data_IF_552407182834
#
_entry.id   IF_552407182834
#
_cell.length_a   1.000
_cell.length_b   1.000
_cell.length_c   1.000
_cell.angle_alpha   90.00
_cell.angle_beta   90.00
_cell.angle_gamma   90.00
#
_symmetry.space_group_name_H-M   'P 1'
#
loop_
_entity.id
_entity.type
_entity.pdbx_description
1 polymer ?
#
# COMPACT_ATOMS: atom_id res chain seq x y z
N UNK A 1 -3.22 -29.75 8.64
CA UNK A 1 -3.21 -30.29 7.55
C UNK A 1 -3.29 -29.33 6.77
N UNK A 2 -2.47 -28.60 5.91
CA UNK A 2 -1.89 -27.99 5.01
C UNK A 2 -2.88 -27.45 3.96
N UNK A 3 -3.76 -26.90 3.86
CA UNK A 3 -4.74 -26.73 2.80
C UNK A 3 -4.89 -25.46 2.47
N UNK A 4 -3.96 -24.08 2.94
CA UNK A 4 -4.04 -22.82 1.80
C UNK A 4 -2.57 -22.82 1.59
N UNK A 5 -2.46 -22.15 -0.22
CA UNK A 5 -1.50 -22.19 -0.68
C UNK A 5 -1.01 -20.51 -0.93
N UNK A 6 -0.33 -19.84 0.09
CA UNK A 6 0.02 -18.26 -0.27
C UNK A 6 1.48 -18.17 -0.88
N UNK A 7 0.56 -16.79 -2.18
CA UNK A 7 1.64 -16.97 -3.08
C UNK A 7 1.91 -15.35 -3.35
N UNK A 8 3.47 -14.80 -2.90
CA UNK A 8 4.09 -13.56 -3.15
C UNK A 8 5.02 -13.25 -4.53
N UNK A 9 4.65 -12.91 -5.63
CA UNK A 9 5.50 -12.87 -6.56
C UNK A 9 6.71 -11.70 -6.56
N UNK A 10 6.42 -10.48 -5.67
CA UNK A 10 6.87 -9.59 -4.92
C UNK A 10 7.24 -9.53 -3.56
N UNK A 11 7.99 -10.27 -2.90
CA UNK A 11 7.85 -10.57 -1.70
C UNK A 11 9.22 -9.40 -1.14
N UNK A 12 8.76 -8.38 -1.21
CA UNK A 12 9.19 -6.98 -0.37
C UNK A 12 8.32 -5.98 0.04
N UNK A 13 8.86 -5.18 1.19
CA UNK A 13 7.98 -4.06 1.77
C UNK A 13 6.88 -4.58 2.41
N UNK A 14 5.46 -3.61 1.78
CA UNK A 14 4.38 -4.01 2.14
C UNK A 14 3.36 -5.97 1.73
N UNK A 15 4.13 -6.31 0.58
CA UNK A 15 3.54 -7.45 0.11
C UNK A 15 4.33 -8.35 0.90
N UNK A 16 5.29 -8.30 1.00
CA UNK A 16 5.96 -9.14 2.31
C UNK A 16 5.26 -9.52 3.73
N UNK A 17 5.51 -7.85 3.94
CA UNK A 17 4.51 -7.51 5.59
C UNK A 17 3.36 -8.93 5.35
N UNK A 18 2.51 -7.97 4.90
CA UNK A 18 1.31 -8.63 4.05
C UNK A 18 1.03 -10.34 4.47
N UNK A 19 1.89 -10.91 2.98
CA UNK A 19 2.14 -12.03 3.28
C UNK A 19 2.54 -12.96 4.66
N UNK A 20 3.28 -12.44 5.03
CA UNK A 20 4.10 -12.79 6.65
C UNK A 20 3.29 -13.17 7.38
N UNK A 21 2.35 -11.88 7.61
CA UNK A 21 1.51 -11.51 8.68
C UNK A 21 0.49 -13.17 8.46
N UNK A 22 -0.46 -13.13 7.23
CA UNK A 22 -1.03 -14.25 6.50
C UNK A 22 -0.66 -15.32 7.21
N UNK A 23 0.71 -15.43 6.49
CA UNK A 23 1.59 -17.26 7.00
C UNK A 23 1.64 -17.63 8.07
N UNK A 24 1.80 -16.68 9.31
CA UNK A 24 2.04 -16.47 10.55
C UNK A 24 0.70 -16.98 11.13
N UNK A 25 -0.19 -16.35 11.37
CA UNK A 25 -1.86 -16.57 11.84
C UNK A 25 -2.33 -17.62 11.06
N UNK A 26 -2.01 -18.30 9.64
CA UNK A 26 -3.12 -19.00 9.36
C UNK A 26 -2.22 -20.57 9.24
N UNK A 27 -0.56 -20.16 10.10
CA UNK A 27 0.28 -21.54 10.46
C UNK A 27 -0.67 -21.98 11.02
N UNK A 28 -0.50 -23.88 11.38
CA UNK A 28 0.42 -24.82 10.22
C UNK A 28 -0.49 -25.07 8.72
N UNK A 29 -1.43 -24.87 8.96
CA UNK A 29 -2.69 -24.71 7.42
C UNK A 29 -2.15 -24.01 6.17
N UNK A 30 -0.92 -23.01 6.54
CA UNK A 30 -0.36 -22.29 5.27
C UNK A 30 1.09 -22.93 4.58
N UNK A 31 0.93 -22.82 3.36
CA UNK A 31 2.28 -22.68 2.86
C UNK A 31 2.46 -21.31 1.83
N UNK A 32 3.66 -20.93 2.30
CA UNK A 32 4.14 -19.93 1.77
C UNK A 32 5.30 -20.13 0.52
N UNK A 33 4.88 -19.72 -0.95
CA UNK A 33 5.83 -19.64 -1.91
C UNK A 33 6.16 -18.03 -2.39
N UNK A 34 7.44 -17.78 -2.43
CA UNK A 34 7.98 -16.38 -3.31
C UNK A 34 8.73 -16.63 -4.02
N UNK A 35 8.63 -14.94 -5.07
CA UNK A 35 9.96 -15.32 -5.42
C UNK A 35 10.20 -13.40 -5.09
N UNK A 36 11.63 -13.13 -5.09
CA UNK A 36 12.40 -11.99 -4.45
C UNK A 36 11.57 -10.81 -5.39
N UNK A 37 11.64 -10.24 -4.45
CA UNK A 37 10.88 -8.92 -4.83
C UNK A 37 11.88 -7.71 -5.50
N UNK A 38 12.68 -7.94 -6.81
CA UNK A 38 13.20 -7.10 -7.53
C UNK A 38 12.67 -7.59 -8.84
N UNK A 39 12.91 -6.18 -9.45
CA UNK A 39 12.32 -6.11 -10.58
C UNK A 39 11.09 -6.60 -10.80
N UNK A 40 10.24 -5.73 -9.96
CA UNK A 40 8.40 -6.17 -10.76
C UNK A 40 8.36 -6.43 -11.61
N UNK A 41 8.71 -5.86 -13.17
CA UNK A 41 8.11 -5.65 -14.45
C UNK A 41 8.17 -7.05 -15.02
N UNK A 42 9.38 -7.89 -14.24
CA UNK A 42 9.36 -8.90 -14.76
C UNK A 42 8.73 -10.40 -14.19
N UNK A 43 8.20 -9.78 -12.63
CA UNK A 43 7.35 -10.20 -11.79
C UNK A 43 5.68 -10.62 -12.52
N UNK A 44 5.33 -9.25 -12.85
CA UNK A 44 4.32 -8.97 -13.40
C UNK A 44 4.34 -10.14 -14.63
N UNK A 45 5.20 -10.26 -15.99
CA UNK A 45 5.19 -10.99 -16.94
C UNK A 45 5.76 -12.31 -16.52
N UNK A 46 6.39 -12.62 -16.22
CA UNK A 46 6.87 -13.77 -15.68
C UNK A 46 6.65 -14.75 -14.58
N UNK A 47 6.66 -14.35 -13.54
CA UNK A 47 5.87 -15.00 -12.26
C UNK A 47 5.05 -16.55 -12.25
N UNK A 48 4.08 -16.22 -12.97
CA UNK A 48 3.57 -17.56 -13.27
C UNK A 48 4.04 -18.86 -13.75
N UNK A 49 5.07 -18.49 -15.11
CA UNK A 49 5.99 -19.66 -15.23
C UNK A 49 6.66 -20.14 -14.71
N UNK A 50 7.70 -19.22 -13.61
CA UNK A 50 8.47 -19.67 -12.27
C UNK A 50 7.56 -20.64 -11.32
N UNK A 51 6.74 -19.83 -10.87
CA UNK A 51 5.75 -20.31 -10.14
C UNK A 51 5.20 -21.71 -10.22
N UNK A 52 5.13 -22.07 -11.46
CA UNK A 52 4.34 -23.41 -11.87
C UNK A 52 5.58 -24.49 -11.80
N UNK A 53 6.63 -24.44 -12.02
CA UNK A 53 7.53 -24.89 -11.60
C UNK A 53 8.00 -25.08 -9.91
N UNK A 54 7.69 -24.22 -9.28
CA UNK A 54 8.57 -24.30 -7.63
C UNK A 54 7.26 -24.77 -6.96
N UNK A 55 6.13 -24.24 -6.79
CA UNK A 55 4.95 -24.54 -6.64
C UNK A 55 4.71 -26.48 -6.32
N UNK A 56 4.92 -26.93 -5.44
CA UNK A 56 4.47 -28.72 -5.27
C UNK A 56 3.40 -29.14 -5.87
N UNK A 57 3.66 -30.38 -6.72
CA UNK A 57 2.64 -30.71 -7.06
C UNK A 57 1.86 -31.72 -6.14
N UNK A 58 0.77 -31.41 -5.43
CA UNK A 58 -0.19 -31.79 -4.29
C UNK A 58 -0.94 -32.17 -4.52
N UNK A 59 -1.75 -33.48 -5.05
CA UNK A 59 -3.02 -33.72 -5.71
C UNK A 59 -4.17 -33.46 -4.66
N UNK A 60 -3.91 -33.60 -3.64
CA UNK A 60 -5.17 -33.06 -2.94
C UNK A 60 -5.37 -32.99 -1.23
N UNK A 61 -4.23 -31.66 -1.06
CA UNK A 61 -4.12 -30.95 0.71
C UNK A 61 -5.19 -29.92 0.30
N UNK A 62 -4.15 -28.33 -1.05
CA UNK A 62 -4.78 -27.19 -1.03
C UNK A 62 -6.00 -27.35 -1.39
N UNK A 63 -6.75 -26.24 -0.82
CA UNK A 63 -8.18 -25.61 -0.95
C UNK A 63 -8.56 -24.20 -1.23
N UNK A 64 -7.36 -23.95 -0.94
CA UNK A 64 -6.89 -22.33 -1.08
C UNK A 64 -6.26 -21.63 -2.01
N UNK A 65 -6.08 -20.64 -2.24
CA UNK A 65 -4.82 -19.97 -3.19
C UNK A 65 -5.05 -18.66 -2.76
N UNK A 66 -4.68 -18.06 -2.13
CA UNK A 66 -4.34 -16.51 -1.77
C UNK A 66 -2.74 -15.87 -2.32
N UNK A 67 -3.29 -14.99 -3.36
CA UNK A 67 -2.04 -14.39 -4.38
C UNK A 67 -1.97 -13.05 -3.93
N UNK A 68 -1.09 -11.98 -4.32
CA UNK A 68 -0.71 -10.51 -4.77
C UNK A 68 -1.64 -10.17 -6.59
N UNK A 69 -2.30 -9.38 -6.69
CA UNK A 69 -2.37 -9.35 -8.65
C UNK A 69 -1.29 -8.84 -9.31
N UNK A 70 -0.05 -8.92 -8.68
CA UNK A 70 1.11 -9.34 -9.43
C UNK A 70 1.62 -10.36 -10.39
N UNK A 71 0.97 -11.98 -9.54
CA UNK A 71 0.83 -13.04 -10.50
C UNK A 71 -0.31 -13.18 -11.46
N UNK A 72 -0.21 -13.34 -12.65
CA UNK A 72 -0.84 -13.46 -13.74
C UNK A 72 -1.63 -15.00 -13.23
N UNK A 73 -2.98 -14.68 -12.86
CA UNK A 73 -3.73 -16.33 -11.86
C UNK A 73 -3.75 -16.98 -13.14
N UNK A 74 -3.92 -16.43 -14.37
CA UNK A 74 -4.75 -16.87 -15.65
C UNK A 74 -3.93 -18.01 -16.09
N UNK A 75 -2.87 -17.35 -16.41
CA UNK A 75 -1.52 -18.36 -16.65
C UNK A 75 -1.20 -19.16 -16.05
N UNK A 76 -1.22 -19.08 -15.10
CA UNK A 76 -0.99 -20.00 -13.35
C UNK A 76 -2.07 -20.97 -13.43
N UNK A 77 -3.34 -20.84 -13.47
CA UNK A 77 -3.83 -22.14 -13.20
C UNK A 77 -3.80 -22.65 -14.77
N UNK A 78 -3.17 -22.18 -15.87
CA UNK A 78 -3.18 -23.00 -17.37
C UNK A 78 -2.47 -23.60 -17.17
N UNK A 79 -1.29 -23.21 -16.86
CA UNK A 79 0.34 -23.91 -16.71
C UNK A 79 0.58 -25.46 -15.27
N UNK A 80 -1.25 -24.83 -14.78
CA UNK A 80 -1.27 -26.24 -13.24
C UNK A 80 -2.62 -26.13 -13.17
N UNK A 81 -3.26 -27.31 -13.72
CA UNK A 81 -4.79 -27.90 -13.88
C UNK A 81 -4.94 -28.01 -12.44
N UNK A 82 -3.96 -28.51 -11.75
CA UNK A 82 -4.91 -28.84 -10.46
C UNK A 82 -4.97 -27.83 -9.68
N UNK A 83 -4.15 -26.31 -9.68
CA UNK A 83 -4.52 -25.41 -8.89
C UNK A 83 -5.87 -24.79 -9.21
N UNK A 84 -6.10 -24.65 -10.50
CA UNK A 84 -7.81 -24.57 -10.91
C UNK A 84 -8.70 -25.34 -9.82
N UNK A 85 -9.06 -26.08 -9.21
CA UNK A 85 -9.96 -26.41 -8.40
C UNK A 85 -10.12 -25.51 -7.15
N UNK A 86 -9.02 -25.01 -6.82
CA UNK A 86 -9.15 -24.15 -5.49
C UNK A 86 -9.71 -22.99 -5.52
N UNK A 87 -10.12 -22.44 -4.03
CA UNK A 87 -11.19 -21.24 -4.25
C UNK A 87 -9.45 -20.17 -3.90
N UNK A 88 -9.77 -19.33 -5.36
CA UNK A 88 -8.97 -18.30 -5.78
C UNK A 88 -8.78 -17.09 -5.20
N UNK A 89 -8.30 -16.65 -4.01
CA UNK A 89 -8.13 -14.84 -3.96
C UNK A 89 -7.30 -13.98 -4.20
N UNK A 90 -7.57 -13.51 -4.83
CA UNK A 90 -6.44 -12.32 -5.51
C UNK A 90 -6.34 -11.17 -4.48
N UNK A 91 -5.36 -10.65 -4.09
CA UNK A 91 -5.02 -9.15 -3.36
C UNK A 91 -4.70 -8.23 -3.87
N UNK A 92 -5.13 -6.99 -4.22
CA UNK A 92 -4.49 -5.80 -5.22
C UNK A 92 -4.26 -4.57 -3.97
N UNK A 93 -2.58 -4.64 -4.12
CA UNK A 93 -1.99 -3.85 -3.32
C UNK A 93 -1.89 -2.55 -4.39
N UNK A 94 -1.80 -2.82 -5.55
CA UNK A 94 -1.61 -1.84 -6.70
C UNK A 94 -2.60 -2.07 -8.05
N UNK A 95 -3.00 -1.29 -8.95
CA UNK A 95 -3.98 -1.03 -9.77
C UNK A 95 -3.18 -0.03 -10.98
N UNK A 96 -2.80 -1.44 -11.91
CA UNK A 96 -1.76 -0.69 -13.16
C UNK A 96 -2.43 -0.04 -14.11
N UNK A 97 -3.79 -0.24 -13.77
CA UNK A 97 -4.75 0.85 -14.83
C UNK A 97 -4.96 2.06 -14.22
N UNK A 98 -4.46 2.89 -13.57
CA UNK A 98 -4.50 4.03 -12.71
C UNK A 98 -3.61 4.74 -12.44
N UNK A 99 -2.09 3.66 -12.55
CA UNK A 99 -0.79 4.35 -12.33
C UNK A 99 -0.07 5.77 -13.30
N UNK A 100 -0.08 6.34 -12.72
CA UNK A 100 0.24 7.77 -13.70
C UNK A 100 1.46 7.29 -14.42
N UNK A 101 1.17 7.19 -16.50
CA UNK A 101 2.24 6.79 -17.32
C UNK A 101 3.15 8.23 -17.86
N UNK A 102 4.49 8.77 -17.72
CA UNK A 102 5.20 9.46 -18.20
C UNK A 102 5.11 9.80 -20.02
N UNK A 103 5.02 8.70 -20.76
CA UNK A 103 4.94 8.89 -22.00
C UNK A 103 3.87 7.66 -22.66
N UNK A 104 3.59 7.97 -23.87
CA UNK A 104 2.55 7.03 -24.91
C UNK A 104 3.40 5.91 -25.06
N UNK A 105 4.74 6.15 -25.41
CA UNK A 105 5.80 5.22 -25.10
C UNK A 105 5.42 3.71 -24.08
N UNK A 106 5.88 4.39 -22.82
CA UNK A 106 5.92 3.81 -21.67
C UNK A 106 4.45 3.35 -21.56
N UNK A 107 3.12 3.41 -21.86
CA UNK A 107 2.11 3.47 -21.73
C UNK A 107 1.91 2.22 -23.28
N UNK A 108 2.25 2.42 -23.58
CA UNK A 108 2.08 0.69 -25.13
C UNK A 108 2.79 -0.03 -24.08
N UNK A 109 4.22 0.17 -23.79
CA UNK A 109 5.10 -1.37 -23.27
C UNK A 109 4.25 -1.38 -22.12
N UNK A 110 3.68 -1.00 -20.99
CA UNK A 110 3.41 -1.05 -19.82
C UNK A 110 1.79 -1.48 -20.00
N UNK A 111 1.32 -1.59 -21.27
CA UNK A 111 -0.60 -1.99 -21.28
C UNK A 111 -0.72 -3.71 -20.88
N UNK A 112 0.38 -4.51 -20.52
CA UNK A 112 0.50 -5.83 -20.61
C UNK A 112 0.38 -6.02 -18.95
N UNK A 113 0.41 -4.80 -18.11
CA UNK A 113 0.18 -5.55 -16.60
C UNK A 113 -0.93 -5.01 -16.28
N UNK A 114 -1.79 -4.08 -16.69
CA UNK A 114 -3.07 -3.91 -16.80
C UNK A 114 -3.66 -4.85 -17.34
N UNK A 115 -3.50 -5.63 -18.32
CA UNK A 115 -4.38 -6.65 -19.34
C UNK A 115 -4.23 -7.84 -18.10
N UNK A 116 -2.90 -8.36 -17.57
CA UNK A 116 -2.67 -9.30 -16.87
C UNK A 116 -3.75 -9.04 -15.52
N UNK A 117 -3.64 -8.09 -14.87
CA UNK A 117 -4.72 -7.59 -13.92
C UNK A 117 -5.80 -7.70 -13.97
N UNK A 118 -6.62 -7.04 -15.57
CA UNK A 118 -7.82 -7.62 -15.73
C UNK A 118 -8.34 -9.05 -15.75
N UNK A 119 -7.44 -9.74 -16.63
CA UNK A 119 -7.48 -11.20 -16.55
C UNK A 119 -7.26 -12.23 -15.60
N UNK A 120 -6.60 -11.40 -14.50
CA UNK A 120 -6.40 -12.31 -12.98
C UNK A 120 -7.65 -11.92 -12.53
N UNK A 121 -7.81 -11.17 -12.65
CA UNK A 121 -9.78 -10.05 -12.04
C UNK A 121 -10.37 -11.25 -12.48
N UNK A 122 -10.65 -11.58 -13.85
CA UNK A 122 -11.86 -12.47 -14.23
C UNK A 122 -11.57 -13.78 -14.21
N UNK A 123 -10.46 -14.26 -13.56
CA UNK A 123 -10.56 -15.86 -13.26
C UNK A 123 -10.52 -16.54 -12.02
N UNK A 124 -10.46 -15.42 -10.90
CA UNK A 124 -10.20 -15.22 -9.42
C UNK A 124 -11.90 -15.49 -8.75
N UNK A 125 -12.05 -15.92 -8.00
CA UNK A 125 -13.01 -16.53 -7.34
C UNK A 125 -13.12 -14.83 -6.53
N UNK A 126 -12.35 -14.64 -5.64
CA UNK A 126 -12.58 -13.19 -5.33
C UNK A 126 -11.13 -12.26 -5.50
N UNK A 127 -11.89 -10.93 -5.67
CA UNK A 127 -10.89 -9.93 -5.88
C UNK A 127 -10.74 -8.97 -4.50
N UNK A 128 -9.79 -8.82 -3.94
CA UNK A 128 -9.97 -7.87 -2.92
C UNK A 128 -8.97 -6.88 -3.00
N UNK A 129 -9.37 -5.62 -2.61
CA UNK A 129 -8.84 -4.46 -3.25
C UNK A 129 -8.90 -4.02 -1.61
N UNK A 130 -6.99 -3.26 -1.60
CA UNK A 130 -6.83 -2.63 0.20
C UNK A 130 -7.57 -1.11 0.28
N UNK A 131 -8.55 -0.66 -0.85
CA UNK A 131 -8.79 0.76 -0.14
C UNK A 131 -10.74 1.03 -1.25
N UNK A 132 -11.15 1.22 -1.10
CA UNK A 132 -12.30 1.54 -2.12
C UNK A 132 -11.83 2.54 -3.54
N UNK A 133 -10.91 3.51 -2.80
CA UNK A 133 -10.26 4.53 -3.79
C UNK A 133 -9.68 3.52 -4.62
N UNK A 134 -8.83 2.68 -4.39
CA UNK A 134 -8.15 1.66 -5.72
C UNK A 134 -9.44 0.64 -6.20
N UNK A 135 -10.50 0.12 -5.64
CA UNK A 135 -11.34 -0.81 -6.56
C UNK A 135 -11.89 0.17 -7.07
N UNK A 136 -12.41 1.56 -7.16
CA UNK A 136 -12.97 2.34 -7.77
C UNK A 136 -12.16 2.63 -8.79
N UNK A 137 -11.19 3.30 -9.21
CA UNK A 137 -10.48 3.71 -10.03
C UNK A 137 -9.71 2.26 -10.52
N UNK A 138 -9.71 1.26 -10.25
CA UNK A 138 -9.62 0.37 -11.36
C UNK A 138 -11.13 -0.36 -11.81
N UNK A 139 -12.16 -0.11 -11.51
CA UNK A 139 -13.19 -0.58 -12.17
C UNK A 139 -13.57 1.05 -12.95
N UNK A 140 -13.30 1.85 -13.28
CA UNK A 140 -13.71 3.21 -13.53
C UNK A 140 -12.71 3.65 -14.67
N UNK A 141 -11.73 2.90 -14.34
CA UNK A 141 -10.57 2.39 -16.15
C UNK A 141 -10.72 1.64 -16.93
N UNK A 142 -11.55 0.74 -16.57
CA UNK A 142 -11.35 -0.16 -16.99
C UNK A 142 -11.36 -0.57 -18.91
N UNK A 143 -12.57 0.79 -18.85
CA UNK A 143 -13.76 1.05 -20.01
C UNK A 143 -12.65 1.70 -20.51
N UNK A 144 -11.70 2.94 -20.26
CA UNK A 144 -11.02 3.67 -21.05
C UNK A 144 -9.62 2.42 -21.70
N UNK A 145 -9.05 1.77 -20.91
CA UNK A 145 -8.46 0.94 -20.94
C UNK A 145 -8.67 0.05 -22.06
N UNK A 146 -9.63 -0.64 -22.07
CA UNK A 146 -9.95 -2.42 -22.66
C UNK A 146 -10.23 -1.24 -24.01
N UNK A 147 -10.69 -0.05 -24.24
CA UNK A 147 -11.21 0.82 -25.41
C UNK A 147 -9.96 0.84 -26.41
N UNK A 148 -8.47 0.67 -25.92
CA UNK A 148 -7.17 0.46 -26.42
C UNK A 148 -7.17 -0.81 -27.38
N UNK A 149 -7.02 -1.64 -27.05
CA UNK A 149 -7.40 -2.62 -27.59
C UNK A 149 -8.18 -2.59 -28.98
N UNK A 150 -7.64 -2.56 -30.48
CA UNK A 150 -7.86 -2.89 -31.69
C UNK A 150 -9.42 -3.87 -31.85
N UNK A 151 -10.08 -3.20 -33.06
CA UNK A 151 -11.53 -4.47 -33.00
C UNK A 151 -10.95 -5.67 -33.50
N UNK A 152 -11.83 -6.55 -33.01
CA UNK A 152 -13.06 -6.96 -32.14
C UNK A 152 -13.35 -6.64 -30.90
N UNK A 153 -14.13 -5.87 -30.54
CA UNK A 153 -14.00 -5.18 -28.82
C UNK A 153 -14.69 -5.98 -28.53
N UNK A 154 -13.97 -6.74 -26.77
CA UNK A 154 -14.77 -7.29 -25.99
C UNK A 154 -16.07 -6.79 -25.48
N UNK A 155 -16.90 -7.16 -24.72
CA UNK A 155 -17.93 -6.82 -23.92
C UNK A 155 -17.59 -6.23 -22.72
N UNK A 156 -17.66 -5.33 -22.78
CA UNK A 156 -16.86 -4.00 -21.31
C UNK A 156 -17.89 -3.72 -20.02
N UNK A 157 -19.16 -4.07 -20.75
CA UNK A 157 -19.42 -4.10 -19.66
C UNK A 157 -20.55 -5.15 -18.69
N UNK A 158 -20.10 -6.46 -19.71
CA UNK A 158 -20.32 -7.77 -18.75
C UNK A 158 -18.74 -7.93 -18.31
N UNK A 159 -17.55 -7.60 -18.27
CA UNK A 159 -16.29 -7.56 -17.59
C UNK A 159 -16.80 -6.98 -16.64
N UNK A 160 -16.90 -5.51 -16.57
CA UNK A 160 -16.82 -4.54 -15.33
C UNK A 160 -18.33 -5.54 -14.57
N UNK A 161 -19.18 -6.27 -14.71
CA UNK A 161 -19.88 -6.67 -13.96
C UNK A 161 -19.03 -7.85 -13.31
N UNK A 162 -18.96 -8.59 -14.21
CA UNK A 162 -18.15 -9.93 -13.62
C UNK A 162 -17.19 -9.69 -12.43
N UNK A 163 -16.17 -8.61 -12.75
CA UNK A 163 -15.50 -8.40 -11.96
C UNK A 163 -15.94 -7.58 -10.60
N UNK A 164 -16.82 -6.63 -10.57
CA UNK A 164 -17.31 -6.21 -9.27
C UNK A 164 -18.52 -7.12 -8.89
N UNK A 165 -18.56 -8.16 -9.34
CA UNK A 165 -19.81 -9.30 -8.33
C UNK A 165 -19.08 -9.60 -7.33
N UNK A 166 -17.57 -9.87 -7.33
CA UNK A 166 -16.93 -10.32 -6.78
C UNK A 166 -15.43 -9.98 -6.24
N UNK A 167 -15.64 -8.42 -6.17
CA UNK A 167 -14.95 -7.73 -5.95
C UNK A 167 -15.36 -7.05 -4.39
N UNK A 168 -14.10 -7.02 -3.15
CA UNK A 168 -14.46 -6.60 -2.01
C UNK A 168 -13.11 -5.57 -1.46
N UNK A 169 -13.45 -4.43 -0.44
CA UNK A 169 -12.21 -3.96 -0.08
C UNK A 169 -12.13 -4.34 1.71
N UNK A 170 -10.73 -4.81 1.48
CA UNK A 170 -10.43 -5.09 2.35
C UNK A 170 -9.18 -4.42 3.00
N UNK A 171 -8.99 -3.16 3.88
CA UNK A 171 -8.09 -2.34 4.33
C UNK A 171 -6.76 -3.51 4.92
N UNK A 172 -5.93 -3.30 4.27
CA UNK A 172 -4.42 -3.52 4.56
C UNK A 172 -4.50 -3.45 6.22
N UNK A 173 -3.71 -4.99 6.78
CA UNK A 173 -3.48 -4.62 8.06
C UNK A 173 -2.42 -3.99 8.58
N UNK A 174 -2.01 -3.55 9.11
CA UNK A 174 -0.78 -3.23 10.14
C UNK A 174 -1.28 -3.70 11.16
N UNK A 175 0.27 -4.52 11.07
CA UNK A 175 1.13 -5.56 12.03
C UNK A 175 1.50 -4.72 13.16
N UNK A 176 2.03 -5.55 14.72
CA UNK A 176 2.11 -4.94 15.38
C UNK A 176 3.63 -3.89 15.31
N UNK A 177 3.30 -2.98 16.36
CA UNK A 177 4.52 -2.44 16.22
C UNK A 177 5.55 -3.30 17.19
N UNK A 178 6.65 -3.72 16.98
CA UNK A 178 8.24 -3.78 17.66
C UNK A 178 8.21 -3.59 19.19
N UNK A 179 7.96 -1.98 19.28
CA UNK A 179 7.95 -0.91 20.06
C UNK A 179 6.72 -0.76 20.85
N UNK A 180 7.09 -1.08 22.09
CA UNK A 180 5.58 -0.36 22.89
C UNK A 180 5.34 1.44 22.44
N UNK A 181 3.91 0.91 22.15
CA UNK A 181 3.58 2.97 22.06
C UNK A 181 3.98 3.91 23.46
N UNK A 182 5.01 4.09 23.27
CA UNK A 182 5.26 4.89 24.06
C UNK A 182 4.84 6.48 23.96
N UNK A 183 3.79 6.92 23.98
CA UNK A 183 3.59 7.92 23.45
C UNK A 183 4.42 9.36 24.46
N UNK A 184 5.53 9.85 23.62
CA UNK A 184 6.69 10.65 24.51
C UNK A 184 5.93 11.79 24.28
N UNK A 185 4.60 11.90 25.23
CA UNK A 185 4.38 13.62 25.62
C UNK A 185 5.40 14.25 25.95
N UNK A 186 6.71 14.16 26.35
CA UNK A 186 8.10 14.99 26.50
C UNK A 186 8.99 15.43 25.48
N UNK A 187 8.34 15.18 24.22
CA UNK A 187 9.06 16.01 23.22
C UNK A 187 9.14 17.63 23.04
N UNK A 188 10.49 17.96 23.69
CA UNK A 188 10.90 18.93 23.43
C UNK A 188 11.83 19.66 21.78
N UNK A 189 12.07 21.01 22.08
CA UNK A 189 12.34 21.38 20.45
C UNK A 189 12.11 21.14 19.20
N UNK A 190 12.91 21.94 18.34
CA UNK A 190 11.76 22.16 16.93
C UNK A 190 10.65 21.21 16.21
N UNK A 191 10.15 21.53 15.95
CA UNK A 191 9.35 20.60 14.92
C UNK A 191 9.95 19.40 14.56
N UNK A 192 9.69 18.31 13.99
CA UNK A 192 10.19 16.51 13.74
C UNK A 192 9.34 16.62 12.26
N UNK A 193 9.91 16.36 11.21
CA UNK A 193 8.82 16.15 9.94
C UNK A 193 9.76 14.96 9.25
N UNK A 194 8.49 14.63 9.20
CA UNK A 194 8.88 12.94 8.71
C UNK A 194 8.37 12.88 7.04
N UNK A 195 9.30 12.45 6.10
CA UNK A 195 8.57 12.51 4.62
C UNK A 195 9.16 10.62 4.56
N UNK A 196 8.03 9.96 4.34
CA UNK A 196 8.11 8.62 4.51
C UNK A 196 7.71 7.57 3.22
N UNK A 197 8.60 8.22 1.90
CA UNK A 197 8.13 7.61 0.93
C UNK A 197 9.23 7.47 -0.19
N UNK A 198 9.78 6.37 -0.78
CA UNK A 198 10.47 6.20 -1.75
C UNK A 198 10.93 6.93 -2.70
N UNK A 199 12.10 7.21 -3.37
CA UNK A 199 12.73 8.31 -4.33
C UNK A 199 12.20 8.45 -5.39
N UNK A 200 10.86 8.51 -5.44
CA UNK A 200 10.29 7.91 -6.95
C UNK A 200 9.42 9.27 -7.13
N UNK A 201 9.56 9.58 -8.34
CA UNK A 201 8.38 10.92 -8.97
C UNK A 201 7.10 11.09 -8.61
N UNK A 202 6.77 9.68 -8.10
CA UNK A 202 5.10 9.72 -8.34
C UNK A 202 4.96 10.10 -6.39
N UNK A 203 5.84 10.09 -5.85
CA UNK A 203 5.69 10.30 -4.42
C UNK A 203 5.93 11.91 -4.16
N UNK A 204 6.06 12.79 -5.69
CA UNK A 204 5.96 14.45 -5.46
C UNK A 204 7.24 14.79 -4.71
N UNK A 205 8.55 14.76 -4.48
CA UNK A 205 9.91 15.20 -3.44
C UNK A 205 9.89 16.43 -3.57
N UNK A 206 9.27 17.46 -4.77
CA UNK A 206 9.85 18.32 -5.38
C UNK A 206 8.79 19.36 -4.77
N UNK A 207 7.29 19.33 -4.55
CA UNK A 207 6.77 19.83 -4.16
C UNK A 207 6.80 19.73 -2.30
N UNK A 208 7.26 18.84 -1.61
CA UNK A 208 7.95 18.41 -0.45
C UNK A 208 9.16 19.70 -0.40
N UNK A 209 9.78 19.35 -0.82
CA UNK A 209 11.46 20.08 -0.60
C UNK A 209 11.14 21.40 -1.04
N UNK A 210 10.43 22.08 -2.03
CA UNK A 210 10.08 23.07 -1.92
C UNK A 210 9.72 23.98 -0.99
N UNK A 211 8.73 23.24 -0.20
CA UNK A 211 7.80 23.88 1.23
C UNK A 211 9.35 23.68 2.05
N UNK A 212 9.97 23.06 2.26
CA UNK A 212 10.91 22.81 2.99
C UNK A 212 11.55 23.82 3.11
N UNK A 213 12.36 24.05 2.03
CA UNK A 213 13.23 25.53 1.57
C UNK A 213 12.62 26.36 2.10
N UNK A 214 11.64 26.96 1.96
CA UNK A 214 10.77 28.08 1.99
C UNK A 214 10.76 28.38 3.31
N UNK A 215 9.83 27.01 4.09
CA UNK A 215 10.40 27.43 5.85
C UNK A 215 11.78 27.58 6.13
N UNK A 216 12.83 27.48 5.65
CA UNK A 216 14.21 27.85 6.36
C UNK A 216 14.57 28.74 5.71
N UNK A 217 14.85 29.29 4.12
CA UNK A 217 15.09 30.18 3.67
C UNK A 217 14.55 31.84 3.66
N UNK A 218 12.95 31.32 3.42
CA UNK A 218 11.96 32.94 3.51
C UNK A 218 11.47 32.98 4.89
N UNK A 219 10.90 31.69 5.85
CA UNK A 219 10.66 31.76 7.06
C UNK A 219 11.88 32.04 8.40
N UNK A 220 12.52 31.23 7.60
CA UNK A 220 13.97 31.26 8.73
C UNK A 220 13.79 30.41 10.15
N UNK A 221 12.94 29.40 9.95
CA UNK A 221 12.27 27.99 10.63
C UNK A 221 13.30 27.38 11.10
N UNK A 222 13.32 26.85 12.66
CA UNK A 222 13.83 25.54 13.34
C UNK A 222 13.04 24.66 12.91
N UNK A 223 13.64 23.47 12.71
CA UNK A 223 12.35 22.35 12.12
C UNK A 223 13.76 21.04 11.59
N UNK A 224 13.21 20.05 12.37
CA UNK A 224 14.50 18.60 12.41
C UNK A 224 13.80 17.41 11.14
N UNK A 225 14.36 16.99 10.17
CA UNK A 225 13.84 16.29 9.26
C UNK A 225 14.22 14.85 9.13
N UNK A 226 13.64 14.17 8.69
CA UNK A 226 13.58 12.43 8.86
C UNK A 226 13.16 12.08 7.47
N UNK A 227 14.06 12.19 6.76
CA UNK A 227 13.58 11.64 5.22
C UNK A 227 14.25 10.03 5.10
N UNK A 228 12.82 9.61 5.11
CA UNK A 228 12.91 8.17 4.98
C UNK A 228 13.17 7.39 3.68
N UNK A 229 12.98 6.38 2.91
CA UNK A 229 12.56 5.01 2.01
C UNK A 229 13.45 4.98 1.04
N UNK A 230 13.33 4.22 -0.06
CA UNK A 230 14.30 3.28 -0.44
C UNK A 230 14.72 4.42 -1.63
N UNK A 231 15.89 3.75 -2.35
CA UNK A 231 15.82 4.58 -3.85
C UNK A 231 16.55 3.07 -4.67
N UNK A 232 15.25 3.18 -5.95
CA UNK A 232 15.87 2.09 -6.74
C UNK A 232 16.13 2.61 -7.85
N UNK A 233 17.23 2.95 -8.15
CA UNK A 233 18.14 3.55 -9.61
C UNK A 233 18.39 4.80 -9.72
N UNK A 234 17.67 5.12 -10.65
CA UNK A 234 17.93 6.72 -10.92
C UNK A 234 17.01 7.50 -9.21
N UNK A 235 17.52 8.39 -8.81
CA UNK A 235 16.71 9.29 -7.55
C UNK A 235 16.69 10.77 -8.44
N UNK A 236 15.48 11.59 -8.55
CA UNK A 236 15.04 12.54 -8.56
C UNK A 236 16.01 13.47 -8.06
N UNK A 237 16.95 14.75 -8.83
CA UNK A 237 17.92 15.65 -8.24
C UNK A 237 17.72 16.32 -7.12
N UNK A 238 16.74 16.77 -7.13
CA UNK A 238 16.35 17.56 -5.63
C UNK A 238 17.13 16.89 -4.59
N UNK A 239 16.66 15.67 -4.52
CA UNK A 239 17.61 14.43 -3.05
C UNK A 239 19.11 15.24 -2.77
N UNK A 240 19.61 15.01 -3.89
CA UNK A 240 20.68 16.06 -3.28
C UNK A 240 21.53 17.37 -3.37
N UNK A 241 20.19 17.76 -4.56
CA UNK A 241 20.64 19.71 -4.45
C UNK A 241 19.96 19.99 -2.51
N UNK A 242 18.84 19.70 -2.23
CA UNK A 242 18.63 19.75 -0.48
C UNK A 242 19.69 19.77 0.78
N UNK A 243 20.37 18.03 0.29
CA UNK A 243 21.74 18.23 1.43
C UNK A 243 22.90 19.64 0.54
N UNK A 244 23.01 20.02 -0.10
CA UNK A 244 23.52 21.24 -0.35
C UNK A 244 22.94 22.54 0.43
N UNK A 245 22.07 22.66 -0.12
CA UNK A 245 21.08 23.66 0.13
C UNK A 245 20.95 24.00 1.87
N UNK A 246 20.61 22.96 2.61
CA UNK A 246 20.09 23.04 3.76
C UNK A 246 21.48 22.28 5.10
N UNK A 247 21.45 23.32 6.11
CA UNK A 247 22.27 23.05 6.98
C UNK A 247 22.07 21.43 7.86
N UNK A 248 22.93 21.02 7.74
CA UNK A 248 23.30 19.39 8.54
C UNK A 248 21.88 19.70 9.93
N UNK A 249 22.16 20.61 10.81
CA UNK A 249 21.68 20.51 11.84
C UNK A 249 20.35 20.13 11.42
N UNK A 250 19.85 20.72 10.35
CA UNK A 250 17.92 20.16 10.22
C UNK A 250 18.00 18.45 9.97
N UNK A 251 19.10 18.12 9.65
CA UNK A 251 18.71 16.34 8.86
C UNK A 251 18.84 15.67 9.91
N UNK A 252 17.91 14.81 10.59
CA UNK A 252 17.73 13.98 11.67
C UNK A 252 18.68 12.88 11.12
N UNK A 253 17.57 12.37 10.05
CA UNK A 253 18.02 11.66 9.02
C UNK A 253 17.69 11.03 7.69
N UNK A 254 18.44 10.64 6.87
CA UNK A 254 18.30 10.53 5.88
C UNK A 254 18.89 9.19 5.17
N UNK A 255 17.70 8.57 4.26
CA UNK A 255 17.68 7.43 3.98
C UNK A 255 16.80 6.20 4.08
N UNK A 256 17.57 5.04 3.26
CA UNK A 256 16.54 4.10 3.60
C UNK A 256 16.95 3.37 4.89
N UNK A 257 16.18 2.15 5.99
CA UNK A 257 16.33 1.53 6.50
C UNK A 257 16.07 -0.08 6.74
N UNK A 258 16.83 -0.53 7.19
CA UNK A 258 16.88 -2.31 6.79
C UNK A 258 16.17 -2.91 8.45
N UNK A 259 16.59 -2.71 9.19
CA UNK A 259 15.74 -2.72 10.35
C UNK A 259 14.40 -1.86 10.76
N UNK A 260 13.21 -2.59 10.89
CA UNK A 260 12.22 -2.62 11.54
C UNK A 260 12.07 -2.08 12.44
N UNK A 261 13.16 -2.18 13.23
CA UNK A 261 12.88 -1.88 15.19
C UNK A 261 13.55 0.51 14.73
N UNK A 262 14.67 0.00 13.91
CA UNK A 262 15.15 1.36 13.72
C UNK A 262 14.58 2.63 12.89
N UNK A 263 13.60 2.17 12.21
CA UNK A 263 12.36 2.30 11.21
C UNK A 263 11.23 3.00 12.21
N UNK A 264 10.46 2.20 13.44
CA UNK A 264 10.06 2.60 14.05
C UNK A 264 10.30 3.40 15.16
N UNK A 265 11.56 3.72 15.44
CA UNK A 265 12.36 4.22 16.52
C UNK A 265 12.25 5.85 16.03
N UNK A 266 12.29 6.28 14.66
CA UNK A 266 12.71 7.05 13.87
C UNK A 266 11.37 7.72 13.55
N UNK A 267 10.26 7.04 13.37
CA UNK A 267 9.21 7.65 13.36
C UNK A 267 8.21 7.79 14.89
N UNK A 268 8.95 7.49 16.20
CA UNK A 268 8.39 8.00 17.39
C UNK A 268 9.01 9.26 17.49
N UNK A 269 10.29 9.40 17.18
CA UNK A 269 10.94 10.93 16.93
C UNK A 269 9.96 11.88 16.51
N UNK A 270 9.25 11.77 15.21
CA UNK A 270 8.25 12.43 13.99
C UNK A 270 7.14 13.42 15.13
N UNK A 271 6.95 14.58 14.78
CA UNK A 271 5.89 14.90 15.05
C UNK A 271 4.77 15.24 14.15
N UNK A 272 5.25 15.26 12.69
CA UNK A 272 4.45 15.67 11.34
C UNK A 272 4.75 14.42 10.46
N UNK A 273 3.93 13.92 9.64
CA UNK A 273 4.16 12.62 8.63
C UNK A 273 3.50 13.36 7.55
N UNK A 274 4.04 13.67 6.16
CA UNK A 274 4.05 14.61 5.30
C UNK A 274 3.92 13.45 4.16
N UNK A 275 3.33 13.60 3.33
CA UNK A 275 2.58 12.85 1.50
C UNK A 275 2.48 13.95 0.67
N UNK A 276 3.31 13.89 -0.10
CA UNK A 276 2.80 15.07 -1.22
C UNK A 276 2.93 14.13 -2.43
N UNK A 277 2.31 12.83 -2.43
CA UNK A 277 2.45 11.99 -3.35
C UNK A 277 1.37 12.01 -4.44
N UNK A 278 1.59 11.64 -5.70
CA UNK A 278 0.94 12.30 -6.79
C UNK A 278 0.09 10.98 -7.30
N UNK A 279 0.40 9.79 -6.68
CA UNK A 279 -0.27 8.42 -6.39
C UNK A 279 0.27 7.36 -5.27
N UNK A 280 -1.12 6.96 -4.82
CA UNK A 280 -1.09 5.99 -3.85
C UNK A 280 -2.75 5.26 -3.34
N UNK A 281 -2.00 4.11 -3.48
CA UNK A 281 -3.41 3.34 -3.56
C UNK A 281 -3.67 2.94 -1.20
N UNK A 282 -2.97 3.38 -0.87
CA UNK A 282 -3.05 2.75 0.51
C UNK A 282 -2.52 3.48 1.88
N UNK A 283 -1.00 3.71 1.43
CA UNK A 283 -0.58 4.51 2.27
C UNK A 283 0.42 4.50 3.65
N UNK A 284 0.74 2.88 3.44
CA UNK A 284 1.32 2.37 4.88
C UNK A 284 2.13 3.03 5.84
N UNK A 285 2.96 3.72 4.74
CA UNK A 285 4.25 4.21 5.74
C UNK A 285 3.17 5.84 6.54
N UNK A 286 2.03 6.29 5.79
CA UNK A 286 1.60 7.32 6.93
C UNK A 286 1.26 6.98 8.03
N UNK A 287 -0.04 5.68 8.20
CA UNK A 287 -0.63 5.49 8.80
C UNK A 287 0.33 4.36 9.90
N UNK A 288 1.31 4.07 9.81
CA UNK A 288 2.28 3.32 10.99
C UNK A 288 3.36 4.70 11.35
N UNK A 289 3.44 5.85 10.42
CA UNK A 289 3.86 7.09 11.34
C UNK A 289 2.39 7.85 12.22
N UNK A 290 1.18 7.31 11.92
CA UNK A 290 0.19 8.17 12.83
C UNK A 290 -0.19 7.16 14.15
N UNK A 291 0.27 5.60 13.66
CA UNK A 291 0.03 4.83 15.04
C UNK A 291 0.86 5.15 16.16
N UNK A 292 2.27 5.71 15.49
CA UNK A 292 3.20 6.00 16.74
C UNK A 292 3.11 7.91 17.02
N UNK A 293 2.08 8.24 16.53
CA UNK A 293 1.40 9.29 17.30
C UNK A 293 1.68 11.14 16.44
N UNK A 294 2.14 10.55 15.24
CA UNK A 294 2.82 11.53 14.22
C UNK A 294 1.36 12.58 13.67
N UNK A 295 1.25 13.56 13.76
CA UNK A 295 0.16 14.11 13.11
C UNK A 295 0.39 14.63 11.22
N UNK A 296 -0.57 13.73 10.69
CA UNK A 296 -0.61 13.23 9.42
C UNK A 296 -0.88 14.64 8.57
N UNK A 297 0.12 15.01 7.52
CA UNK A 297 -0.51 16.45 6.35
C UNK A 297 -0.51 15.57 4.96
N UNK A 298 -1.47 15.22 4.28
CA UNK A 298 -1.63 14.54 3.41
C UNK A 298 -2.51 15.16 2.37
N UNK A 299 -2.21 14.79 0.72
CA UNK A 299 -2.82 15.86 -0.28
C UNK A 299 -4.46 15.53 0.09
N UNK A 300 -5.66 16.37 -0.23
CA UNK A 300 -7.00 16.05 -0.64
C UNK A 300 -7.23 15.50 -1.69
N UNK A 301 -6.81 14.36 -1.69
CA UNK A 301 -7.13 13.17 -3.27
C UNK A 301 -6.61 11.93 -3.06
N UNK A 302 -6.79 11.22 -4.05
CA UNK A 302 -6.25 9.37 -3.72
C UNK A 302 -7.28 9.02 -2.66
N UNK A 303 -6.45 7.98 -1.81
CA UNK A 303 -7.05 7.20 -1.33
C UNK A 303 -7.13 7.82 0.49
N UNK A 304 -6.27 8.90 0.37
CA UNK A 304 -6.15 10.04 1.63
C UNK A 304 -7.89 10.32 1.72
N UNK A 305 -8.36 10.61 1.21
CA UNK A 305 -9.81 11.16 1.52
C UNK A 305 -10.45 10.29 1.97
N UNK A 306 -10.53 9.08 1.77
CA UNK A 306 -11.27 7.50 2.94
C UNK A 306 -10.56 7.33 4.16
N UNK A 307 -8.69 7.53 4.10
CA UNK A 307 -7.79 7.08 5.47
C UNK A 307 -7.82 8.37 6.48
N UNK A 308 -8.21 9.29 6.12
CA UNK A 308 -7.97 10.55 6.99
C UNK A 308 -9.47 11.40 6.70
N UNK A 309 -10.39 11.13 7.05
CA UNK A 309 -11.54 11.47 6.80
C UNK A 309 -11.70 13.26 7.61
N UNK A 310 -10.46 13.50 8.36
CA UNK A 310 -10.51 14.83 9.39
C UNK A 310 -10.14 15.72 8.01
N UNK A 311 -10.72 16.57 7.63
CA UNK A 311 -10.00 17.78 6.62
C UNK A 311 -8.64 18.35 7.23
N UNK A 312 -8.77 18.68 8.63
CA UNK A 312 -7.55 18.80 9.44
C UNK A 312 -6.24 18.19 8.87
N UNK A 313 -6.20 17.04 8.90
CA UNK A 313 -5.10 15.95 8.02
C UNK A 313 -4.78 16.29 6.45
N UNK A 314 -5.48 17.30 5.88
CA UNK A 314 -6.15 17.12 4.30
C UNK A 314 -5.28 18.63 3.81
N UNK A 315 -4.22 18.87 3.04
CA UNK A 315 -4.15 19.97 1.94
C UNK A 315 -4.59 19.55 0.44
N UNK A 316 -4.87 20.77 -0.19
CA UNK A 316 -5.64 20.95 -1.53
C UNK A 316 -4.16 21.92 -2.66
N UNK A 317 -3.54 22.66 -1.95
CA UNK A 317 -2.36 23.23 -2.70
C UNK A 317 -1.17 23.50 -1.49
N UNK A 318 -0.37 23.52 -2.63
CA UNK A 318 1.02 23.94 -1.54
C UNK A 318 1.07 25.01 -1.09
N UNK A 319 0.62 25.81 -1.04
CA UNK A 319 0.37 27.15 0.05
C UNK A 319 -0.01 26.61 1.11
N UNK A 320 -1.03 25.72 1.31
CA UNK A 320 -1.71 25.07 2.43
C UNK A 320 -1.02 24.33 2.51
N UNK A 321 -0.26 23.56 2.31
CA UNK A 321 1.00 22.61 2.60
C UNK A 321 1.68 23.19 3.57
N UNK A 322 2.01 24.39 3.58
CA UNK A 322 3.26 25.44 3.73
C UNK A 322 2.84 26.11 4.87
N UNK A 323 1.66 26.34 4.43
CA UNK A 323 1.22 27.76 6.00
C UNK A 323 0.95 26.49 7.36
N UNK A 324 0.63 25.44 7.28
CA UNK A 324 -0.05 24.04 8.15
C UNK A 324 1.52 23.89 8.62
N UNK A 325 2.48 24.03 7.94
CA UNK A 325 4.15 23.30 8.32
C UNK A 325 4.54 24.75 9.14
N UNK A 326 4.12 26.06 8.23
CA UNK A 326 4.50 26.83 9.45
C UNK A 326 3.79 27.23 10.22
N UNK A 327 2.81 26.97 10.75
CA UNK A 327 2.00 26.96 12.10
C UNK A 327 2.74 25.81 13.01
N UNK A 328 2.95 24.62 12.37
CA UNK A 328 3.27 23.59 13.18
C UNK A 328 4.69 23.98 14.01
N UNK A 329 5.74 24.55 12.98
CA UNK A 329 7.16 25.13 13.16
C UNK A 329 7.40 26.21 14.47
N UNK A 330 6.06 27.12 13.89
CA UNK A 330 6.20 28.08 15.21
C UNK A 330 5.51 27.27 16.46
N UNK A 331 4.50 26.73 16.28
CA UNK A 331 3.69 26.67 17.83
C UNK A 331 3.88 24.74 18.02
N UNK A 332 5.31 24.29 17.92
CA UNK A 332 5.05 22.76 18.11
C UNK A 332 4.86 22.01 19.08
N UNK A 333 4.48 22.91 20.51
CA UNK A 333 3.91 22.26 21.68
C UNK A 333 2.68 22.18 21.71
N UNK A 334 1.49 23.21 20.67
CA UNK A 334 -0.09 23.53 20.13
C UNK A 334 0.18 22.10 19.89
N UNK A 335 0.84 21.60 18.58
CA UNK A 335 0.57 20.72 17.94
C UNK A 335 0.36 18.96 18.25
N UNK A 336 1.57 18.98 20.13
CA UNK A 336 1.96 17.97 20.12
C UNK A 336 0.85 17.54 21.17
N UNK A 337 -0.08 18.58 21.73
CA UNK A 337 -0.50 18.51 22.93
C UNK A 337 -2.28 19.00 22.48
N UNK A 338 -2.52 19.65 21.27
CA UNK A 338 -4.16 20.16 21.09
C UNK A 338 -4.19 19.56 19.57
N UNK A 339 -3.46 18.70 18.63
CA UNK A 339 -4.26 18.33 17.76
C UNK A 339 -4.64 16.97 17.84
N UNK A 340 -5.76 16.59 17.03
CA UNK A 340 -6.25 15.71 16.82
C UNK A 340 -5.82 14.28 16.53
N UNK A 341 -5.21 13.53 16.83
CA UNK A 341 -4.27 12.46 16.37
C UNK A 341 -5.18 11.83 15.09
N UNK A 342 -4.71 11.03 14.04
CA UNK A 342 -5.48 10.56 13.49
C UNK A 342 -5.20 9.13 14.00
N UNK A 343 -6.81 8.08 14.37
CA UNK A 343 -6.78 7.05 14.48
C UNK A 343 -6.44 5.96 13.29
N UNK A 344 -5.84 5.01 14.22
CA UNK A 344 -5.26 3.91 13.24
C UNK A 344 -6.08 2.49 13.36
N UNK A 345 -6.86 2.59 14.94
CA UNK A 345 -7.42 1.22 15.33
C UNK A 345 -8.16 0.74 14.36
N UNK A 346 -9.01 1.16 13.73
CA UNK A 346 -9.64 0.48 12.44
C UNK A 346 -8.50 -0.48 11.49
N UNK A 347 -7.47 -0.31 11.40
CA UNK A 347 -6.26 -0.40 10.75
C UNK A 347 -5.32 -1.86 10.99
N UNK A 348 -5.52 -1.64 12.70
CA UNK A 348 -4.58 -2.62 13.42
C UNK A 348 -5.07 -4.38 13.71
N UNK A 349 -4.13 -4.74 13.18
CA UNK A 349 -4.60 -6.65 13.39
C UNK A 349 -4.58 -6.69 14.56
N UNK A 350 -4.11 -6.66 15.92
CA UNK A 350 -3.71 -7.00 17.00
C UNK A 350 -5.08 -6.13 17.89
N UNK A 351 -5.16 -5.17 17.45
CA UNK A 351 -6.29 -4.63 18.40
C UNK A 351 -7.87 -4.66 17.56
N UNK A 352 -8.01 -4.54 16.57
CA UNK A 352 -8.96 -4.87 15.52
C UNK A 352 -9.81 -6.64 15.41
N UNK A 353 -10.80 -6.86 15.81
CA UNK A 353 -11.04 -8.36 16.05
C UNK A 353 -11.67 -8.22 14.65
N UNK A 354 -12.45 -7.42 14.17
CA UNK A 354 -12.97 -7.15 12.58
C UNK A 354 -12.60 -7.35 11.41
N UNK A 355 -11.20 -6.96 11.37
CA UNK A 355 -10.33 -6.88 10.36
C UNK A 355 -9.71 -8.18 10.03
N UNK A 356 -8.97 -8.70 11.40
CA UNK A 356 -9.02 -10.01 11.53
C UNK A 356 -10.04 -11.07 11.13
N UNK A 357 -11.21 -11.05 11.57
CA UNK A 357 -11.81 -11.98 11.27
C UNK A 357 -12.30 -11.93 9.86
N UNK A 358 -12.24 -11.01 9.03
CA UNK A 358 -12.43 -10.41 7.92
C UNK A 358 -11.45 -11.40 7.01
N UNK A 359 -10.35 -11.13 7.27
CA UNK A 359 -9.15 -11.71 7.22
C UNK A 359 -9.27 -13.33 7.13
N UNK A 360 -9.68 -13.72 8.64
CA UNK A 360 -9.47 -15.75 8.61
C UNK A 360 -10.81 -16.49 8.30
N UNK A 361 -12.10 -15.16 7.92
CA UNK A 361 -13.22 -16.05 7.47
C UNK A 361 -13.04 -16.35 5.96
N UNK A 362 -11.91 -15.66 5.31
CA UNK A 362 -11.60 -16.27 3.59
C UNK A 362 -11.41 -17.81 3.05
N UNK A 363 -10.47 -18.30 4.76
CA UNK A 363 -10.45 -18.98 4.71
C UNK A 363 -10.97 -21.06 5.23
N UNK A 364 -12.13 -20.46 5.74
CA UNK A 364 -13.13 -21.04 6.18
C UNK A 364 -14.16 -22.04 5.33
N UNK A 365 -14.72 -23.06 4.97
CA UNK A 365 -15.94 -23.95 4.22
C UNK A 365 -16.92 -22.75 4.40
N UNK A 366 -17.77 -22.83 2.94
CA UNK A 366 -18.56 -22.41 3.27
C UNK A 366 -19.63 -23.15 3.97
N UNK A 367 -19.58 -24.52 4.16
CA UNK A 367 -20.37 -25.67 4.60
C UNK A 367 -21.02 -25.43 6.30
N UNK A 368 -21.71 -24.85 6.72
CA UNK A 368 -21.96 -24.42 7.85
C UNK A 368 -23.55 -23.31 7.58
N UNK A 369 -23.73 -22.56 7.07
CA UNK A 369 -25.06 -22.03 6.82
C UNK A 369 -26.13 -23.15 5.75
N UNK A 370 -26.35 -23.87 6.02
CA UNK A 370 -27.23 -24.77 5.39
C UNK A 370 -28.15 -25.57 6.54
N UNK A 371 -28.30 -24.79 7.75
CA UNK A 371 -29.54 -25.33 9.04
C UNK A 371 -30.41 -24.37 9.75
N UNK A 372 -30.77 -23.78 9.03
CA UNK A 372 -32.02 -22.70 9.42
C UNK A 372 -32.97 -23.48 9.02
N UNK A 373 -34.20 -24.09 9.03
CA UNK A 373 -34.70 -24.82 8.71
C UNK A 373 -35.73 -23.74 9.30
N UNK A 374 -36.37 -22.72 8.62
CA UNK A 374 -37.63 -21.88 8.74
C UNK A 374 -38.65 -22.97 8.81
N UNK A 375 -39.27 -23.57 9.40
CA UNK A 375 -40.63 -24.75 9.96
C UNK A 375 -41.74 -23.48 10.52
N UNK A 376 -42.47 -22.98 10.04
CA UNK A 376 -43.82 -22.24 10.47
C UNK A 376 -43.61 -21.15 10.06
#
# INVERSE_FOLDING_TARGET
MCDILLIEAFYDGSHRSLIDLLHRVLSPRSMLITLPGTKWPWRARCSSLILSEIIPKNENSFKYLFSSSIVNLSELISLRIDLRSLKTIIYFHENDLAYPKQNEKQEQRDFQYGYNQILTALVADICLFNSFYNLNTFIDKLGPFLNRIPSPKANIQQIRETILNKSQVFYYPLDKTILPIKINNDKTGPLCIIWPHRWEHDKDPETFFSVILELYETYSLEFSLIILGQSYGEQPSIFSEILSKLPSNYIRHWGFIQSKTEYEQLLMEGDVVVSTAQHEFFGVAMLEACRVGCIPIVPDRLVYTELYPNEQHRYRTKTQLLNKLKEYCQKPDYLRNKIIKQDTSQFEWDNNEFIRQQYLQLFQNESLNSNVNISD
#
